data_IF_870495370253
#
_entry.id   IF_870495370253
#
_cell.length_a   1.000
_cell.length_b   1.000
_cell.length_c   1.000
_cell.angle_alpha   90.00
_cell.angle_beta   90.00
_cell.angle_gamma   90.00
#
_symmetry.space_group_name_H-M   'P 1'
#
loop_
_entity.id
_entity.type
_entity.pdbx_description
1 polymer ?
#
# COMPACT_ATOMS: atom_id res chain seq x y z
N UNK A 1 -38.87 -26.62 14.82
CA UNK A 1 -38.42 -25.62 14.11
C UNK A 1 -36.91 -25.88 15.36
N UNK A 2 -35.73 -26.59 14.77
CA UNK A 2 -34.12 -26.98 15.73
C UNK A 2 -33.40 -26.88 14.78
N UNK A 3 -33.47 -26.70 13.29
CA UNK A 3 -32.59 -26.80 12.97
C UNK A 3 -31.75 -25.35 12.36
N UNK A 4 -32.43 -24.34 12.40
CA UNK A 4 -31.95 -22.74 12.80
C UNK A 4 -30.64 -22.60 13.31
N UNK A 5 -30.64 -23.08 14.56
CA UNK A 5 -30.01 -22.92 15.32
C UNK A 5 -28.10 -22.88 15.68
N UNK A 6 -28.35 -24.15 15.24
CA UNK A 6 -27.06 -24.88 14.80
C UNK A 6 -26.36 -24.45 13.46
N UNK A 7 -26.74 -23.41 12.46
CA UNK A 7 -26.64 -22.72 11.47
C UNK A 7 -25.33 -21.54 12.10
N UNK A 8 -26.45 -21.27 13.17
CA UNK A 8 -26.32 -19.73 13.73
C UNK A 8 -24.81 -19.79 14.45
N UNK A 9 -24.43 -20.69 15.21
CA UNK A 9 -23.42 -21.24 16.11
C UNK A 9 -22.01 -21.19 14.94
N UNK A 10 -21.99 -22.17 13.81
CA UNK A 10 -20.85 -22.17 12.83
C UNK A 10 -20.44 -20.74 11.96
N UNK A 11 -21.04 -20.10 12.17
CA UNK A 11 -20.64 -18.76 11.55
C UNK A 11 -20.53 -17.47 12.24
N UNK A 12 -20.69 -17.33 13.73
CA UNK A 12 -20.32 -16.61 14.84
C UNK A 12 -18.80 -16.72 15.17
N UNK A 13 -18.51 -18.42 15.02
CA UNK A 13 -16.96 -18.62 15.13
C UNK A 13 -16.13 -18.13 14.27
N UNK A 14 -16.49 -17.62 12.68
CA UNK A 14 -15.97 -17.93 11.49
C UNK A 14 -14.79 -16.15 12.16
N UNK A 15 -16.02 -15.24 12.91
CA UNK A 15 -15.19 -13.85 12.91
C UNK A 15 -14.51 -13.23 13.63
N UNK A 16 -14.41 -14.35 14.87
CA UNK A 16 -13.22 -13.97 15.63
C UNK A 16 -11.96 -14.52 15.36
N UNK A 17 -11.89 -15.51 14.77
CA UNK A 17 -10.21 -15.82 14.39
C UNK A 17 -9.21 -14.76 13.48
N UNK A 18 -9.67 -13.75 12.97
CA UNK A 18 -8.97 -12.80 12.16
C UNK A 18 -8.45 -11.54 12.80
N UNK A 19 -7.64 -12.13 14.09
CA UNK A 19 -7.25 -10.77 14.54
C UNK A 19 -5.86 -11.75 15.41
N UNK A 20 -4.76 -11.81 14.21
CA UNK A 20 -3.58 -12.26 15.36
C UNK A 20 -2.45 -12.29 14.92
N UNK A 21 -2.63 -11.12 13.87
CA UNK A 21 -0.59 -10.43 12.84
C UNK A 21 -0.38 -9.73 13.75
N UNK A 22 -0.39 -9.58 15.10
CA UNK A 22 0.62 -8.71 15.44
C UNK A 22 2.14 -9.34 15.83
N UNK A 23 2.94 -8.95 14.61
CA UNK A 23 4.22 -8.81 14.63
C UNK A 23 4.77 -9.05 16.37
N UNK A 24 5.30 -10.19 16.25
CA UNK A 24 6.39 -10.49 17.49
C UNK A 24 7.69 -9.77 16.88
N UNK A 25 8.18 -8.37 17.17
CA UNK A 25 9.62 -8.66 17.39
C UNK A 25 9.94 -8.35 18.34
N UNK A 26 10.13 -10.43 18.72
CA UNK A 26 10.94 -10.29 20.12
C UNK A 26 12.42 -10.20 19.61
N UNK A 27 12.89 -9.03 20.96
CA UNK A 27 14.66 -9.50 20.53
C UNK A 27 14.69 -10.85 21.29
N UNK A 28 14.46 -11.81 20.35
CA UNK A 28 14.87 -12.80 20.87
C UNK A 28 16.69 -12.95 20.19
N UNK A 29 17.46 -12.63 21.45
CA UNK A 29 18.77 -12.61 20.69
C UNK A 29 19.07 -14.30 20.83
N UNK A 30 18.59 -14.75 19.47
CA UNK A 30 19.57 -16.15 19.55
C UNK A 30 20.43 -16.09 18.63
N UNK A 31 21.84 -16.27 19.39
CA UNK A 31 23.14 -16.14 19.12
C UNK A 31 23.61 -17.28 18.13
N UNK A 32 22.82 -16.82 16.73
CA UNK A 32 23.09 -17.54 15.48
C UNK A 32 24.29 -16.21 14.98
N UNK A 33 25.46 -17.01 14.83
CA UNK A 33 26.50 -16.34 13.92
C UNK A 33 26.00 -15.90 12.22
N UNK A 34 24.75 -15.13 12.19
CA UNK A 34 24.63 -14.58 11.40
C UNK A 34 26.04 -14.14 10.24
N UNK A 35 25.78 -15.28 8.90
CA UNK A 35 27.20 -15.04 8.20
C UNK A 35 26.81 -13.76 7.58
N UNK A 36 27.18 -12.42 7.75
CA UNK A 36 27.06 -11.19 6.98
C UNK A 36 27.72 -11.22 5.38
N UNK A 37 27.81 -10.65 4.66
CA UNK A 37 27.83 -10.30 3.85
C UNK A 37 29.05 -8.90 4.22
N UNK A 38 30.17 -9.19 3.46
CA UNK A 38 31.28 -7.95 3.88
C UNK A 38 30.56 -6.19 3.44
N UNK A 39 30.14 -6.35 2.94
CA UNK A 39 29.10 -5.08 2.26
C UNK A 39 28.30 -4.57 3.51
N UNK A 40 27.56 -5.46 3.84
CA UNK A 40 26.67 -4.82 5.02
C UNK A 40 27.59 -4.63 6.17
N UNK A 41 29.07 -4.83 6.57
CA UNK A 41 30.02 -4.23 8.12
C UNK A 41 30.04 -2.90 7.85
N UNK A 42 29.74 -2.59 6.50
CA UNK A 42 30.64 -0.88 5.97
C UNK A 42 29.27 0.26 5.99
N UNK A 43 28.42 -0.54 5.75
CA UNK A 43 26.77 0.46 5.55
C UNK A 43 25.90 -0.13 6.40
N UNK A 44 25.80 -0.33 7.23
CA UNK A 44 24.76 -1.62 7.93
C UNK A 44 23.54 -0.72 8.19
N UNK A 45 24.11 1.06 8.61
CA UNK A 45 22.80 2.05 9.05
C UNK A 45 22.27 2.12 7.69
N UNK A 46 22.70 2.66 6.83
CA UNK A 46 22.02 2.34 5.23
C UNK A 46 21.10 1.04 4.60
N UNK A 47 21.21 0.06 5.37
CA UNK A 47 20.16 -0.55 5.15
C UNK A 47 19.07 -0.98 5.79
N UNK A 48 17.88 -0.82 4.83
CA UNK A 48 16.53 -0.78 5.26
C UNK A 48 15.99 -2.36 6.30
N UNK A 49 15.63 -2.15 7.46
CA UNK A 49 15.08 -3.06 7.85
C UNK A 49 14.01 -4.33 7.23
N UNK A 50 14.02 -5.69 7.53
CA UNK A 50 12.90 -6.12 6.78
C UNK A 50 11.36 -5.66 6.91
N UNK A 51 11.20 -4.92 8.01
CA UNK A 51 9.46 -4.11 8.40
C UNK A 51 9.88 -2.89 8.02
N UNK A 52 10.89 -2.04 7.57
CA UNK A 52 10.73 -0.88 7.01
C UNK A 52 10.81 -1.24 5.82
N UNK A 53 11.41 -2.18 5.15
CA UNK A 53 11.34 -2.49 3.41
C UNK A 53 9.67 -2.89 3.25
N UNK A 54 8.66 -3.84 4.20
CA UNK A 54 7.57 -3.80 3.98
C UNK A 54 6.67 -2.81 4.23
N UNK A 55 6.91 -1.91 4.82
CA UNK A 55 6.10 -0.77 5.15
C UNK A 55 6.19 -0.01 3.78
N UNK A 56 7.37 0.29 3.34
CA UNK A 56 7.71 0.97 2.27
C UNK A 56 6.67 0.52 1.47
N UNK A 57 6.94 -0.97 0.99
CA UNK A 57 5.57 -1.62 -0.10
C UNK A 57 4.39 -1.22 0.10
N UNK A 58 4.21 -1.48 1.20
CA UNK A 58 2.61 -1.20 1.36
C UNK A 58 2.00 0.22 1.48
N UNK A 59 3.01 1.69 1.88
CA UNK A 59 2.87 2.41 1.63
C UNK A 59 2.52 3.12 0.18
N UNK A 60 3.72 2.68 -0.61
CA UNK A 60 3.57 2.41 -2.30
C UNK A 60 2.39 2.03 -3.01
N UNK A 61 1.60 0.89 -2.32
CA UNK A 61 0.60 0.62 -3.12
C UNK A 61 -0.29 1.36 -2.85
N UNK A 62 -0.59 2.00 -1.53
CA UNK A 62 -1.64 3.15 -1.16
C UNK A 62 -1.59 3.82 -1.39
N UNK A 63 -0.50 4.24 -1.91
CA UNK A 63 -0.49 5.35 -3.16
C UNK A 63 -0.68 5.23 -4.43
N UNK A 64 -0.29 4.16 -4.92
CA UNK A 64 -1.08 3.76 -5.88
C UNK A 64 -2.44 3.86 -6.65
N UNK A 65 -3.05 3.04 -5.09
CA UNK A 65 -4.65 3.01 -5.17
C UNK A 65 -5.39 4.43 -5.38
N UNK A 66 -4.83 5.46 -4.48
CA UNK A 66 -5.23 6.59 -3.93
C UNK A 66 -4.73 7.13 -5.50
N UNK A 67 -3.77 7.30 -6.29
CA UNK A 67 -3.77 7.57 -7.20
C UNK A 67 -4.83 7.61 -8.48
N UNK A 68 -4.73 6.38 -8.64
CA UNK A 68 -5.65 5.49 -9.88
C UNK A 68 -7.27 5.96 -9.01
N UNK A 69 -7.78 6.04 -8.28
CA UNK A 69 -9.01 6.69 -7.78
C UNK A 69 -9.00 7.86 -8.69
N UNK A 70 -8.31 8.78 -8.48
CA UNK A 70 -8.16 10.27 -8.75
C UNK A 70 -8.50 10.29 -10.09
N UNK A 71 -7.37 9.36 -10.83
CA UNK A 71 -6.72 9.26 -12.08
C UNK A 71 -8.50 8.90 -13.29
N UNK A 72 -9.31 8.17 -11.92
CA UNK A 72 -10.84 7.60 -11.84
C UNK A 72 -11.57 8.68 -12.02
N UNK A 73 -11.55 9.85 -11.12
CA UNK A 73 -12.73 11.02 -11.64
C UNK A 73 -12.52 12.09 -12.63
N UNK A 74 -10.84 12.46 -13.07
CA UNK A 74 -10.23 12.76 -14.22
C UNK A 74 -10.89 12.91 -15.39
N UNK A 75 -11.98 14.38 -15.94
CA UNK A 75 -12.31 13.66 -17.28
C UNK A 75 -11.09 13.96 -18.61
N UNK A 76 -10.56 13.25 -18.82
CA UNK A 76 -9.87 12.49 -20.08
C UNK A 76 -10.50 11.29 -20.86
N UNK A 77 -9.54 11.17 -21.72
CA UNK A 77 -10.30 10.32 -23.10
C UNK A 77 -9.67 9.52 -22.07
N UNK A 78 -10.27 8.11 -22.64
CA UNK A 78 -9.71 6.35 -21.99
C UNK A 78 -8.31 6.07 -22.58
N UNK A 79 -7.93 6.34 -23.77
CA UNK A 79 -7.12 5.99 -24.14
C UNK A 79 -5.51 6.94 -23.41
N UNK A 80 -5.90 7.94 -22.98
CA UNK A 80 -4.92 9.11 -22.16
C UNK A 80 -5.00 7.92 -20.89
N UNK A 81 -6.45 7.68 -19.83
CA UNK A 81 -6.20 6.99 -18.81
C UNK A 81 -5.48 5.68 -18.67
N UNK A 82 -5.71 4.95 -19.59
CA UNK A 82 -5.00 3.68 -19.73
C UNK A 82 -3.76 4.02 -19.90
N UNK A 83 -2.94 4.62 -20.68
CA UNK A 83 -1.56 5.19 -20.84
C UNK A 83 -0.90 5.81 -19.25
N UNK A 84 -1.88 6.68 -18.32
CA UNK A 84 -1.71 7.16 -17.49
C UNK A 84 -1.70 5.62 -16.36
N UNK A 85 -2.34 5.25 -16.41
CA UNK A 85 -2.80 3.80 -15.36
C UNK A 85 -1.89 2.88 -15.25
N UNK A 86 -0.90 2.95 -16.91
CA UNK A 86 -0.02 1.72 -17.30
C UNK A 86 0.94 2.55 -16.92
N UNK A 87 1.68 3.48 -16.58
CA UNK A 87 2.66 4.62 -15.89
C UNK A 87 2.86 4.35 -14.72
N UNK A 88 1.66 4.76 -14.00
CA UNK A 88 1.55 4.82 -12.47
C UNK A 88 1.96 3.32 -12.04
N UNK A 89 1.47 2.37 -12.45
CA UNK A 89 1.87 1.07 -12.04
C UNK A 89 3.55 0.37 -12.28
N UNK A 90 4.51 0.70 -13.53
CA UNK A 90 5.60 0.94 -13.52
C UNK A 90 5.92 2.14 -12.53
N UNK A 91 5.70 3.51 -12.28
CA UNK A 91 6.32 4.13 -11.43
C UNK A 91 5.31 5.04 -10.51
N UNK A 92 4.68 4.72 -9.50
CA UNK A 92 3.72 5.98 -9.02
C UNK A 92 4.53 7.40 -9.23
N UNK A 93 5.72 7.35 -8.97
CA UNK A 93 6.39 8.29 -8.58
C UNK A 93 6.76 9.33 -10.03
N UNK A 94 6.06 8.92 -11.35
CA UNK A 94 6.21 9.56 -12.46
C UNK A 94 5.72 11.11 -12.35
N UNK A 95 6.43 11.92 -12.71
CA UNK A 95 6.16 13.43 -13.07
C UNK A 95 5.32 13.45 -14.20
N UNK A 96 4.75 12.82 -14.67
CA UNK A 96 4.00 12.58 -15.87
C UNK A 96 2.34 12.69 -15.14
N UNK A 97 2.68 11.70 -14.01
CA UNK A 97 0.88 11.12 -13.38
C UNK A 97 0.67 12.63 -12.57
N UNK A 98 1.95 12.72 -12.12
CA UNK A 98 1.98 14.21 -11.10
C UNK A 98 1.48 14.92 -11.34
N UNK A 99 1.97 15.95 -12.54
CA UNK A 99 1.44 16.62 -13.11
C UNK A 99 -0.06 16.83 -13.24
N UNK A 100 -0.06 15.83 -14.32
CA UNK A 100 -2.26 15.29 -14.63
C UNK A 100 -3.04 15.38 -13.69
N UNK A 101 -2.53 14.90 -12.06
CA UNK A 101 -3.19 14.93 -10.92
C UNK A 101 -3.10 16.52 -10.50
N UNK A 102 -1.99 16.66 -10.04
CA UNK A 102 -1.86 18.30 -9.95
C UNK A 102 -2.61 19.18 -10.24
N UNK A 103 -2.64 19.12 -11.82
CA UNK A 103 -3.53 20.26 -12.66
C UNK A 103 -5.50 20.19 -12.41
N UNK A 104 -5.47 19.02 -11.97
CA UNK A 104 -6.77 18.64 -11.86
C UNK A 104 -7.28 19.23 -10.26
N UNK A 105 -6.38 19.17 -9.59
CA UNK A 105 -6.73 19.20 -7.93
C UNK A 105 -6.52 21.26 -8.11
N UNK A 106 -6.00 21.38 -8.84
CA UNK A 106 -5.81 23.50 -8.56
C UNK A 106 -6.66 23.73 -9.45
N UNK A 107 -7.30 23.42 -10.21
CA UNK A 107 -8.48 23.65 -10.89
C UNK A 107 -10.03 23.37 -10.44
N UNK A 108 -10.10 22.51 -9.30
CA UNK A 108 -10.91 22.52 -8.15
C UNK A 108 -11.15 23.92 -7.72
N UNK A 109 -10.22 24.10 -6.29
CA UNK A 109 -9.95 25.06 -5.75
C UNK A 109 -10.52 26.52 -6.38
N UNK A 110 -9.77 26.79 -7.75
CA UNK A 110 -9.69 27.94 -8.22
C UNK A 110 -11.62 27.88 -8.52
N UNK A 111 -12.41 27.29 -9.09
CA UNK A 111 -13.57 27.04 -9.00
C UNK A 111 -14.57 27.60 -7.69
N UNK A 112 -13.95 27.51 -7.26
CA UNK A 112 -14.80 27.51 -5.72
C UNK A 112 -14.77 28.95 -4.77
N UNK A 113 -14.08 29.91 -5.92
CA UNK A 113 -13.97 31.61 -5.45
C UNK A 113 -14.86 32.49 -6.52
N UNK A 114 -15.37 32.03 -7.22
CA UNK A 114 -16.60 32.83 -8.02
C UNK A 114 -18.09 32.73 -7.22
#
# INVERSE_FOLDING_TARGET
MKKLTIFCGFLLCGILSMQTVQAQDSLQSDARVKQRMLLNQFESDYVLTASERVALKQSRIAYQLRMKEILDTINISDSRRKRLLQELKRNPFSERVQTVIANHTVSEDDNIKQ
#
